data_IF_347339683336
#
_entry.id   IF_347339683336
#
_cell.length_a   1.000
_cell.length_b   1.000
_cell.length_c   1.000
_cell.angle_alpha   90.00
_cell.angle_beta   90.00
_cell.angle_gamma   90.00
#
_symmetry.space_group_name_H-M   'P 1'
#
loop_
_entity.id
_entity.type
_entity.pdbx_description
1 polymer ?
#
# COMPACT_ATOMS: atom_id res chain seq x y z
N UNK A 1 18.12 2.28 -4.07
CA UNK A 1 18.59 2.82 -2.68
C UNK A 1 19.19 4.22 -2.06
N UNK A 2 18.64 4.89 -2.39
CA UNK A 2 19.31 6.23 -1.64
C UNK A 2 18.81 6.23 -0.25
N UNK A 3 20.41 6.27 0.46
CA UNK A 3 20.02 6.14 2.01
C UNK A 3 19.61 7.12 2.68
N UNK A 4 18.65 7.30 4.01
CA UNK A 4 18.16 7.89 4.84
C UNK A 4 19.60 9.01 5.12
N UNK A 5 20.64 8.50 5.13
CA UNK A 5 22.12 8.86 5.93
C UNK A 5 22.52 10.52 4.77
N UNK A 6 22.09 10.27 3.46
CA UNK A 6 22.49 11.25 2.61
C UNK A 6 21.58 12.33 2.61
N UNK A 7 20.07 12.48 3.07
CA UNK A 7 19.24 13.76 3.72
C UNK A 7 19.00 13.91 4.66
N UNK A 8 20.41 13.61 5.98
CA UNK A 8 20.81 13.51 7.29
C UNK A 8 21.66 14.91 6.90
N UNK A 9 22.64 14.29 6.19
CA UNK A 9 24.24 15.09 5.72
C UNK A 9 23.57 15.96 4.95
N UNK A 10 22.68 16.20 4.29
CA UNK A 10 22.10 17.75 3.69
C UNK A 10 21.79 18.94 4.52
N UNK A 11 20.99 18.18 5.24
CA UNK A 11 20.53 19.09 6.37
C UNK A 11 21.78 19.79 7.33
N UNK A 12 22.73 18.46 7.57
CA UNK A 12 23.49 19.35 8.82
C UNK A 12 24.12 20.35 8.21
N UNK A 13 24.54 20.19 6.47
CA UNK A 13 25.70 21.28 5.72
C UNK A 13 24.49 22.56 5.40
N UNK A 14 23.54 22.24 5.49
CA UNK A 14 22.45 23.54 5.45
C UNK A 14 22.20 24.06 6.69
N UNK A 15 22.24 23.43 7.66
CA UNK A 15 22.40 24.23 9.50
C UNK A 15 23.37 24.72 9.89
N UNK A 16 24.21 24.28 8.89
CA UNK A 16 25.88 24.81 9.48
C UNK A 16 26.38 25.65 8.52
N UNK A 17 25.67 26.47 7.41
CA UNK A 17 25.65 27.29 6.91
C UNK A 17 25.22 28.45 7.54
N UNK A 18 25.10 29.02 8.31
CA UNK A 18 24.89 30.41 9.05
C UNK A 18 24.52 31.71 7.91
N UNK A 19 23.64 31.91 7.69
CA UNK A 19 23.12 33.05 7.10
C UNK A 19 22.86 33.24 5.25
N UNK A 20 22.33 32.14 4.64
CA UNK A 20 21.52 31.98 3.57
C UNK A 20 19.89 32.22 4.10
N UNK A 21 19.93 33.11 3.52
CA UNK A 21 18.39 33.73 3.40
C UNK A 21 17.80 33.63 1.58
N UNK A 22 18.62 31.93 0.99
CA UNK A 22 18.51 31.75 0.16
C UNK A 22 17.34 30.73 -0.38
N UNK A 23 16.37 31.48 -1.22
CA UNK A 23 14.80 30.89 -1.24
C UNK A 23 14.74 29.55 -2.00
N UNK A 24 16.08 28.85 -2.68
CA UNK A 24 16.02 27.67 -3.24
C UNK A 24 16.71 27.13 -1.78
N UNK A 25 17.17 27.05 -0.98
CA UNK A 25 17.62 26.20 0.11
C UNK A 25 16.22 26.01 1.13
N UNK A 26 15.12 27.36 0.74
CA UNK A 26 13.93 26.94 1.48
C UNK A 26 12.95 26.26 1.07
N UNK A 27 12.77 26.03 -0.87
CA UNK A 27 11.97 25.44 -1.52
C UNK A 27 12.69 24.20 -1.36
N UNK A 28 14.14 23.92 -1.24
CA UNK A 28 14.67 22.27 -1.16
C UNK A 28 14.24 21.61 0.02
N UNK A 29 14.23 22.48 1.25
CA UNK A 29 13.99 22.25 2.76
C UNK A 29 12.23 21.60 2.29
N UNK A 30 11.42 22.74 1.79
CA UNK A 30 9.74 22.02 1.67
C UNK A 30 10.17 20.72 0.29
N UNK A 31 10.50 20.73 -0.37
CA UNK A 31 10.35 20.01 -1.19
C UNK A 31 11.07 18.58 -0.39
N UNK A 32 12.05 18.46 0.60
CA UNK A 32 11.85 17.12 1.50
C UNK A 32 11.21 17.03 2.53
N UNK A 33 11.02 17.98 3.28
CA UNK A 33 9.60 17.54 3.91
C UNK A 33 8.38 17.43 3.26
N UNK A 34 8.05 17.99 2.01
CA UNK A 34 6.59 17.31 1.23
C UNK A 34 6.84 16.04 0.78
N UNK A 35 8.35 15.78 0.57
CA UNK A 35 8.23 14.20 -0.01
C UNK A 35 7.78 13.34 1.63
N UNK A 36 6.44 12.81 1.24
CA UNK A 36 5.93 11.59 1.75
C UNK A 36 6.83 10.28 1.39
N UNK A 37 7.04 9.93 2.85
CA UNK A 37 7.75 8.42 2.86
C UNK A 37 7.19 7.20 1.72
N UNK A 38 7.19 6.94 0.99
CA UNK A 38 7.20 5.98 0.48
C UNK A 38 7.12 4.39 1.10
N UNK A 39 6.47 4.42 1.80
CA UNK A 39 6.15 3.28 3.20
C UNK A 39 6.30 1.71 1.99
N UNK A 40 7.04 1.08 2.32
CA UNK A 40 7.37 -0.35 1.13
C UNK A 40 5.67 -1.11 1.20
N UNK A 41 5.27 -1.46 0.50
CA UNK A 41 4.30 -2.54 0.36
C UNK A 41 4.69 -3.44 -0.22
N UNK A 42 3.74 -4.92 0.14
CA UNK A 42 3.79 -5.89 -0.38
C UNK A 42 3.11 -5.64 -1.54
N UNK A 43 3.41 -5.86 -2.95
CA UNK A 43 3.03 -5.69 -4.23
C UNK A 43 2.25 -7.25 -4.51
N UNK A 44 1.31 -7.43 -5.42
CA UNK A 44 0.53 -8.56 -5.93
C UNK A 44 0.93 -9.90 -5.03
N UNK A 45 0.25 -9.47 -3.80
CA UNK A 45 -0.04 -10.10 -2.64
C UNK A 45 -0.64 -11.67 -3.53
N UNK A 46 -2.08 -11.26 -3.97
CA UNK A 46 -2.61 -12.53 -4.28
C UNK A 46 -2.07 -13.60 -5.19
N UNK A 47 -1.37 -12.37 -6.50
CA UNK A 47 -1.24 -13.07 -7.92
C UNK A 47 0.13 -13.90 -6.88
N UNK A 48 1.23 -13.41 -6.24
CA UNK A 48 2.44 -14.08 -5.76
C UNK A 48 2.57 -14.63 -4.88
N UNK A 49 1.19 -14.66 -4.18
CA UNK A 49 1.52 -15.92 -3.22
C UNK A 49 -0.14 -16.51 -2.64
N UNK A 50 -0.91 -15.92 -2.54
CA UNK A 50 -1.87 -16.54 -2.34
C UNK A 50 -2.57 -17.40 -3.37
N UNK A 51 -2.20 -17.44 -4.59
CA UNK A 51 -2.16 -18.15 -6.03
C UNK A 51 -1.53 -19.15 -6.09
N UNK A 52 -0.49 -19.43 -5.44
CA UNK A 52 0.74 -20.22 -5.24
C UNK A 52 0.14 -21.23 -4.26
N UNK A 53 -0.70 -21.03 -2.95
CA UNK A 53 -0.71 -22.05 -1.75
C UNK A 53 -1.69 -23.27 -2.22
N UNK A 54 -1.22 -24.52 -2.13
CA UNK A 54 -1.70 -25.42 -1.99
C UNK A 54 -3.51 -25.69 -1.06
N UNK A 55 -4.25 -26.22 -1.16
CA UNK A 55 -5.32 -25.93 -0.69
C UNK A 55 -5.53 -26.17 1.05
N UNK A 56 -4.42 -27.41 1.29
CA UNK A 56 -3.94 -27.17 2.84
C UNK A 56 -3.17 -25.95 3.57
N UNK A 57 -2.26 -25.34 2.93
CA UNK A 57 -2.19 -23.86 3.02
C UNK A 57 -3.07 -22.78 2.98
N UNK A 58 -3.66 -22.27 1.96
CA UNK A 58 -5.34 -21.76 1.60
C UNK A 58 -6.08 -21.81 3.40
N UNK A 59 -6.15 -23.04 3.07
CA UNK A 59 -7.21 -23.53 4.15
C UNK A 59 -6.15 -22.67 5.90
N UNK A 60 -5.49 -23.02 5.90
CA UNK A 60 -4.22 -22.87 7.22
C UNK A 60 -4.44 -21.08 7.13
N UNK A 61 -4.27 -20.42 6.19
CA UNK A 61 -4.24 -19.28 5.99
C UNK A 61 -5.81 -18.52 6.32
N UNK A 62 -6.66 -19.01 5.42
CA UNK A 62 -8.05 -17.68 5.68
C UNK A 62 -8.96 -19.07 6.31
N UNK A 63 -8.52 -19.94 7.00
CA UNK A 63 -9.51 -20.81 7.97
C UNK A 63 -10.35 -20.99 6.83
N UNK A 64 -10.96 -21.46 5.59
CA UNK A 64 -11.77 -22.02 4.88
C UNK A 64 -10.95 -22.33 3.60
N UNK A 65 -11.67 -23.37 3.20
CA UNK A 65 -11.21 -24.24 1.83
C UNK A 65 -11.58 -22.91 0.71
N UNK A 66 -10.62 -23.07 -0.45
CA UNK A 66 -10.31 -22.50 -1.52
C UNK A 66 -12.18 -21.93 -2.24
N UNK A 67 -12.02 -23.69 -2.74
CA UNK A 67 -13.97 -23.49 -3.02
C UNK A 67 -14.84 -22.64 -2.01
N UNK A 68 -14.95 -22.83 -0.97
CA UNK A 68 -16.34 -22.02 0.18
C UNK A 68 -15.04 -20.60 0.11
N UNK A 69 -14.20 -20.16 -0.49
CA UNK A 69 -13.61 -19.03 -0.39
C UNK A 69 -14.51 -18.15 -1.84
N UNK A 70 -14.23 -18.72 -2.83
CA UNK A 70 -14.19 -18.49 -4.35
C UNK A 70 -16.43 -18.54 -4.52
N UNK A 71 -16.68 -19.26 -3.50
CA UNK A 71 -18.34 -19.50 -3.15
C UNK A 71 -18.96 -17.87 -2.56
N UNK A 72 -18.34 -17.11 -1.43
CA UNK A 72 -18.77 -16.26 -0.74
C UNK A 72 -18.12 -15.09 -1.65
N UNK A 73 -16.67 -14.83 -2.27
CA UNK A 73 -16.35 -14.01 -3.69
C UNK A 73 -17.68 -13.98 -4.40
N UNK A 74 -18.52 -14.96 -4.71
CA UNK A 74 -19.34 -14.55 -5.67
C UNK A 74 -20.68 -14.27 -5.13
N UNK A 75 -20.78 -14.55 -3.99
CA UNK A 75 -22.14 -13.73 -3.17
C UNK A 75 -21.66 -12.52 -3.12
N UNK A 76 -20.83 -12.25 -2.48
CA UNK A 76 -20.51 -10.68 -2.31
C UNK A 76 -20.15 -10.20 -3.38
N UNK A 77 -19.77 -10.31 -4.56
CA UNK A 77 -20.31 -9.57 -5.72
C UNK A 77 -20.97 -9.00 -6.18
N UNK A 78 -22.31 -10.46 -6.20
CA UNK A 78 -23.85 -9.98 -6.27
C UNK A 78 -24.36 -9.20 -5.57
N UNK A 79 -23.75 -9.17 -3.73
CA UNK A 79 -24.67 -8.44 -2.70
C UNK A 79 -24.65 -6.59 -3.68
N UNK A 80 -25.70 -6.31 -2.43
CA UNK A 80 -25.80 -4.71 -2.21
C UNK A 80 -24.61 -3.85 -1.68
N UNK A 81 -23.77 -4.50 -0.56
CA UNK A 81 -22.62 -4.30 -0.12
C UNK A 81 -21.55 -3.90 -0.82
N UNK A 82 -21.72 -4.74 -1.99
CA UNK A 82 -20.31 -4.34 -3.06
C UNK A 82 -20.64 -3.21 -4.02
N UNK A 83 -19.37 -2.31 -3.33
CA UNK A 83 -19.12 -0.94 -4.58
C UNK A 83 -19.42 -0.66 -5.33
N UNK A 84 -20.57 -0.79 -6.13
CA UNK A 84 -20.42 -0.49 -7.56
C UNK A 84 -20.44 0.77 -8.22
N UNK A 85 -19.93 1.53 -7.03
CA UNK A 85 -19.59 3.29 -7.61
C UNK A 85 -18.43 3.33 -8.07
N UNK A 86 -18.00 4.47 -8.87
CA UNK A 86 -16.57 4.88 -9.39
C UNK A 86 -16.31 5.10 -8.26
N UNK A 87 -14.71 5.38 -7.96
CA UNK A 87 -13.51 5.32 -7.09
C UNK A 87 -13.85 6.68 -6.38
N UNK A 88 -14.08 7.14 -5.39
CA UNK A 88 -13.75 8.54 -4.38
C UNK A 88 -12.43 8.83 -4.52
N UNK A 89 -12.03 9.94 -4.34
CA UNK A 89 -10.72 10.48 -3.54
C UNK A 89 -9.82 9.72 -4.58
N UNK A 90 -9.54 9.23 -5.63
CA UNK A 90 -8.01 8.73 -6.08
C UNK A 90 -7.78 7.34 -5.81
N UNK A 91 -9.04 7.05 -5.13
CA UNK A 91 -8.68 5.45 -4.34
C UNK A 91 -8.58 4.29 -5.41
N UNK A 92 -7.73 3.06 -5.57
CA UNK A 92 -7.96 1.93 -6.72
C UNK A 92 -9.45 1.40 -6.12
N UNK A 93 -10.22 0.98 -7.02
CA UNK A 93 -11.35 0.09 -6.62
C UNK A 93 -10.57 -1.19 -6.25
N UNK A 94 -11.36 -1.80 -5.19
CA UNK A 94 -10.94 -3.24 -5.26
C UNK A 94 -11.32 -4.07 -5.73
N UNK A 95 -10.93 -5.55 -5.49
CA UNK A 95 -11.89 -6.18 -6.55
C UNK A 95 -12.37 -7.13 -5.10
N UNK A 96 -13.73 -7.62 -5.30
CA UNK A 96 -14.86 -8.75 -4.28
C UNK A 96 -13.80 -9.61 -3.80
N UNK A 97 -12.88 -10.32 -4.50
CA UNK A 97 -11.61 -11.00 -3.92
C UNK A 97 -10.51 -10.47 -3.07
N UNK A 98 -10.57 -8.92 -3.27
CA UNK A 98 -9.54 -8.76 -2.32
C UNK A 98 -10.18 -8.04 -1.47
N UNK A 99 -11.51 -7.86 -1.02
CA UNK A 99 -12.67 -7.45 0.17
C UNK A 99 -12.40 -8.79 1.13
N UNK A 100 -12.92 -10.17 0.44
CA UNK A 100 -13.18 -11.16 1.01
C UNK A 100 -11.94 -12.10 1.26
N UNK A 101 -10.81 -11.55 0.43
CA UNK A 101 -9.65 -12.40 1.58
C UNK A 101 -8.71 -11.45 2.24
N UNK A 102 -9.24 -10.15 2.72
CA UNK A 102 -8.92 -9.36 3.52
C UNK A 102 -9.81 -9.74 5.21
N UNK A 103 -11.15 -9.90 4.68
CA UNK A 103 -11.92 -10.82 5.75
C UNK A 103 -11.44 -11.91 6.42
N UNK A 104 -10.98 -12.53 5.85
CA UNK A 104 -10.73 -14.05 6.70
C UNK A 104 -9.47 -14.49 6.79
N UNK A 105 -8.49 -12.96 6.50
CA UNK A 105 -7.32 -13.15 6.94
C UNK A 105 -6.64 -12.98 8.42
#
# INVERSE_FOLDING_TARGET
MAEPVHEVRIIEELFSSENSDDEEDILLLRNIANRRRKIPRIQNYIADVVNHYNDKQFKSHFRVSRETCNYLIALFEQSEHYPKGPPFGGVRIKTAEEYILCYLW
#
